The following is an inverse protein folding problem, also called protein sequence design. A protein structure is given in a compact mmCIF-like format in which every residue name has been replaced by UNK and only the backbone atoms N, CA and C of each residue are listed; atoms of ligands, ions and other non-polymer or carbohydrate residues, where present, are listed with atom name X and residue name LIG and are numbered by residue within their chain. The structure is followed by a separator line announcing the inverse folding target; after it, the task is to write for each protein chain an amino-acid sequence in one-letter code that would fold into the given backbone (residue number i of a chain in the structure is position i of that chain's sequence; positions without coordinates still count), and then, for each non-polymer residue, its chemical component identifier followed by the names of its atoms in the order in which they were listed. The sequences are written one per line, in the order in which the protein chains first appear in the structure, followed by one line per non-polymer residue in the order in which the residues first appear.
data_IF_712128365617
#
_entry.id   IF_712128365617
#
_cell.length_a   1.000
_cell.length_b   1.000
_cell.length_c   1.000
_cell.angle_alpha   90.00
_cell.angle_beta   90.00
_cell.angle_gamma   90.00
#
_symmetry.space_group_name_H-M   'P 1'
#
loop_
_entity.id
_entity.type
_entity.pdbx_description
1 polymer ?
#
# COMPACT_ATOMS: atom_id res chain seq x y z
N UNK A 1 -3.86 11.23 9.69
CA UNK A 1 -5.00 9.74 10.40
C UNK A 1 -4.31 8.60 11.19
N UNK A 2 -4.62 7.82 11.67
CA UNK A 2 -3.97 6.83 12.10
C UNK A 2 -5.10 6.03 12.17
N UNK A 3 -5.30 5.22 10.68
CA UNK A 3 -6.37 4.22 10.52
C UNK A 3 -5.30 2.56 10.12
N UNK A 4 -5.66 1.67 11.01
CA UNK A 4 -5.38 0.53 10.73
C UNK A 4 -5.82 -0.13 9.98
N UNK A 5 -5.71 -0.78 8.53
CA UNK A 5 -6.28 -1.80 8.11
C UNK A 5 -5.47 -2.76 7.56
N UNK A 6 -5.90 -4.03 6.85
CA UNK A 6 -5.09 -5.39 6.63
C UNK A 6 -4.86 -5.55 5.28
N UNK A 7 -3.71 -5.53 4.60
CA UNK A 7 -3.44 -5.46 3.51
C UNK A 7 -2.85 -7.20 2.83
N UNK A 8 -3.65 -7.67 2.04
CA UNK A 8 -3.39 -8.76 1.25
C UNK A 8 -3.33 -9.17 -0.12
N UNK A 9 -2.92 -9.69 -0.95
CA UNK A 9 -2.91 -9.76 -2.53
C UNK A 9 -3.22 -11.44 -3.33
N UNK A 10 -4.03 -11.74 -3.90
CA UNK A 10 -4.47 -12.38 -4.92
C UNK A 10 -3.31 -12.90 -5.95
N UNK A 11 -3.08 -11.09 -6.23
CA UNK A 11 -2.66 -11.77 -7.74
C UNK A 11 -0.95 -11.16 -7.35
N UNK A 12 -0.65 -10.71 -6.27
CA UNK A 12 1.23 -10.52 -6.01
C UNK A 12 1.59 -11.73 -4.66
N UNK A 13 2.12 -13.04 -5.40
CA UNK A 13 3.30 -13.89 -4.10
C UNK A 13 3.60 -13.52 -2.66
N UNK A 14 4.23 -12.50 -2.93
CA UNK A 14 4.96 -11.62 -2.22
C UNK A 14 4.30 -10.51 -1.21
N UNK A 15 2.91 -10.31 -1.58
CA UNK A 15 1.79 -10.13 -0.75
C UNK A 15 0.60 -10.65 -0.27
N UNK A 16 0.73 -12.34 -0.24
CA UNK A 16 -0.03 -13.28 -0.41
C UNK A 16 -0.54 -12.84 1.09
N UNK A 17 0.68 -12.81 2.55
CA UNK A 17 0.62 -13.27 3.70
C UNK A 17 -0.34 -11.85 4.12
N UNK A 18 -1.22 -11.70 4.67
CA UNK A 18 -1.94 -10.89 5.74
C UNK A 18 -0.80 -9.88 6.06
N UNK A 19 -0.85 -8.94 6.65
CA UNK A 19 -0.37 -7.43 7.02
C UNK A 19 -0.91 -6.85 7.28
N UNK A 20 -0.73 -6.15 8.65
CA UNK A 20 -1.46 -5.12 9.17
C UNK A 20 -0.88 -3.49 8.90
N UNK A 21 -1.63 -2.66 8.29
CA UNK A 21 -1.21 -2.03 7.02
C UNK A 21 -2.22 -0.97 7.70
N UNK A 22 -0.74 0.59 8.51
CA UNK A 22 -1.36 1.23 8.98
C UNK A 22 -0.84 2.41 8.37
N UNK A 23 -1.75 3.45 8.41
CA UNK A 23 -2.02 3.98 7.13
C UNK A 23 -1.13 5.59 8.09
N UNK A 24 -0.33 6.31 7.82
CA UNK A 24 0.25 7.12 8.38
C UNK A 24 -0.39 8.62 7.76
N UNK A 25 -0.23 9.07 6.55
CA UNK A 25 -0.50 10.37 6.12
C UNK A 25 -0.84 9.98 4.86
N UNK A 26 -1.61 10.77 4.71
CA UNK A 26 -2.13 11.60 3.13
C UNK A 26 -1.23 11.97 1.76
N UNK A 27 -0.82 11.52 0.95
CA UNK A 27 -0.43 12.22 -0.09
C UNK A 27 -0.89 12.44 -1.19
N UNK A 28 -0.37 13.56 -2.04
CA UNK A 28 -1.13 13.59 -3.47
C UNK A 28 0.06 13.58 -4.67
N UNK A 29 -0.09 12.94 -5.51
CA UNK A 29 0.28 13.11 -6.79
C UNK A 29 0.18 14.51 -7.50
N UNK A 30 1.42 14.98 -8.59
CA UNK A 30 1.38 15.76 -9.35
C UNK A 30 -0.37 16.12 -10.33
N UNK A 31 -0.76 14.71 -10.23
CA UNK A 31 -2.16 14.91 -10.94
C UNK A 31 -3.42 14.87 -9.91
N UNK A 32 -3.19 15.15 -8.77
CA UNK A 32 -4.20 15.20 -7.65
C UNK A 32 -4.98 14.01 -7.09
N UNK A 33 -4.24 13.16 -7.70
CA UNK A 33 -4.93 11.61 -7.23
C UNK A 33 -4.31 11.07 -6.25
N UNK A 34 -5.03 10.94 -5.42
CA UNK A 34 -5.00 10.42 -3.67
C UNK A 34 -4.16 9.28 -3.57
N UNK A 35 -2.91 9.24 -2.79
CA UNK A 35 -1.81 8.15 -1.71
C UNK A 35 -1.85 8.12 -0.66
N UNK A 36 -1.40 7.14 -0.07
CA UNK A 36 -1.03 6.96 1.65
C UNK A 36 0.31 6.31 1.51
N UNK A 37 1.00 7.36 2.42
CA UNK A 37 2.34 6.31 2.97
C UNK A 37 1.83 5.51 3.88
N UNK A 38 1.69 4.02 4.39
CA UNK A 38 1.59 3.19 4.83
C UNK A 38 2.56 2.17 5.87
N UNK A 39 2.57 2.26 6.68
CA UNK A 39 3.41 0.78 7.15
C UNK A 39 2.83 -0.24 7.05
N UNK A 40 3.72 -1.80 6.92
CA UNK A 40 3.17 -2.74 7.35
C UNK A 40 4.06 -3.38 8.09
N UNK A 41 2.85 -4.81 8.72
CA UNK A 41 3.52 -5.71 9.64
C UNK A 41 2.79 -6.69 9.63
N UNK A 42 3.55 -8.13 9.54
CA UNK A 42 5.44 -8.16 9.08
C UNK A 42 5.54 -7.35 7.70
N UNK A 43 6.98 -6.51 7.44
CA UNK A 43 7.66 -6.30 6.69
C UNK A 43 7.47 -7.06 5.62
N UNK A 44 8.41 -6.51 4.25
CA UNK A 44 8.15 -7.68 3.03
C UNK A 44 9.27 -7.68 2.75
N UNK A 45 10.57 -8.94 3.01
CA UNK A 45 11.67 -9.17 2.30
C UNK A 45 12.26 -7.94 1.29
N UNK A 46 13.15 -6.82 1.29
CA UNK A 46 13.51 -6.24 0.18
C UNK A 46 14.28 -6.62 -0.63
N UNK A 47 14.93 -7.76 -0.36
CA UNK A 47 15.85 -8.61 -1.71
C UNK A 47 15.28 -8.93 -2.60
N UNK A 48 14.04 -8.89 -2.75
CA UNK A 48 13.19 -9.27 -3.79
C UNK A 48 13.12 -8.46 -4.74
N UNK A 49 13.54 -6.92 -3.92
CA UNK A 49 13.12 -5.76 -5.07
C UNK A 49 14.87 -4.89 -4.92
N UNK A 50 15.72 -5.56 -4.86
CA UNK A 50 17.00 -5.22 -4.90
C UNK A 50 17.53 -4.24 -3.21
N UNK A 51 16.52 -4.56 -2.43
CA UNK A 51 17.05 -3.91 -1.16
C UNK A 51 17.64 -4.67 -0.57
N UNK A 52 18.48 -4.04 0.44
CA UNK A 52 19.24 -4.51 1.28
C UNK A 52 18.80 -4.69 2.47
N UNK A 53 17.63 -4.29 3.53
CA UNK A 53 16.71 -3.83 4.16
C UNK A 53 15.54 -4.39 3.81
N UNK A 54 14.54 -4.67 5.04
CA UNK A 54 13.13 -5.00 4.50
C UNK A 54 12.78 -3.80 4.18
N UNK A 55 11.17 -3.78 3.46
CA UNK A 55 10.53 -2.58 3.40
C UNK A 55 9.19 -2.99 4.04
N UNK A 56 9.28 -1.86 5.25
CA UNK A 56 7.95 -1.97 6.22
C UNK A 56 6.89 -0.91 5.82
N UNK A 57 7.38 0.19 5.09
CA UNK A 57 6.96 1.45 4.42
C UNK A 57 6.77 1.38 2.78
N UNK A 58 5.14 1.02 2.41
CA UNK A 58 5.04 1.76 1.26
C UNK A 58 4.22 3.08 0.69
N UNK A 59 4.27 3.44 -0.34
CA UNK A 59 3.08 4.43 -0.66
C UNK A 59 2.07 3.06 -1.76
N UNK A 60 0.98 3.53 -0.83
CA UNK A 60 -0.82 2.92 -1.52
C UNK A 60 -1.44 4.03 -2.33
N UNK A 61 -2.21 3.36 -3.43
CA UNK A 61 -2.90 4.28 -4.44
C UNK A 61 -3.95 3.33 -4.81
N UNK A 62 -5.21 4.33 -4.91
CA UNK A 62 -6.44 3.38 -5.42
C UNK A 62 -6.16 2.54 -6.81
N UNK A 63 -6.37 1.57 -7.02
CA UNK A 63 -6.35 1.22 -8.65
C UNK A 63 -7.60 1.50 -9.28
N UNK A 64 -8.66 1.45 -8.97
CA UNK A 64 -10.28 1.70 -9.24
C UNK A 64 -10.04 3.16 -9.44
N UNK A 65 -10.96 3.97 -10.67
CA UNK A 65 -11.32 5.45 -10.71
C UNK A 65 -12.65 5.03 -9.30
N UNK A 66 -12.52 5.98 -8.56
CA UNK A 66 -13.75 6.66 -7.82
C UNK A 66 -13.66 6.27 -6.57
N UNK A 67 -12.68 5.31 -6.72
CA UNK A 67 -11.91 4.53 -4.99
C UNK A 67 -11.61 5.71 -4.08
N UNK A 68 -11.47 5.93 -2.74
CA UNK A 68 -11.00 6.48 -2.12
C UNK A 68 -10.10 5.38 -0.90
N UNK A 69 -8.85 6.19 -0.75
CA UNK A 69 -7.89 5.95 0.58
C UNK A 69 -7.59 6.61 1.60
N UNK A 70 -8.56 7.59 1.70
CA UNK A 70 -8.78 9.13 2.76
C UNK A 70 -10.01 9.61 2.86
N UNK A 71 -11.27 9.21 3.18
CA UNK A 71 -11.28 7.69 4.22
C UNK A 71 -11.52 7.02 2.84
N UNK A 72 -11.49 5.49 3.10
CA UNK A 72 -11.85 4.72 2.37
C UNK A 72 -13.05 4.44 2.97
N UNK A 73 -13.75 4.44 1.87
CA UNK A 73 -14.91 3.73 1.56
C UNK A 73 -15.79 2.73 1.24
N UNK A 74 -14.81 1.47 0.56
CA UNK A 74 -15.14 0.56 0.22
C UNK A 74 -14.11 -0.53 0.38
N UNK A 75 -14.72 -2.19 0.85
CA UNK A 75 -14.09 -3.47 1.26
C UNK A 75 -14.24 -4.15 0.45
N UNK A 76 -12.87 -4.95 -0.21
CA UNK A 76 -12.14 -4.83 -0.12
C UNK A 76 -11.51 -3.15 -0.87
N UNK A 77 -10.94 -2.19 -0.65
CA UNK A 77 -10.21 -1.82 -1.86
C UNK A 77 -8.86 -2.26 -2.45
N UNK A 78 -8.67 -2.36 -3.83
CA UNK A 78 -7.50 -2.50 -4.58
C UNK A 78 -6.51 -1.65 -4.51
N UNK A 79 -5.65 -1.73 -4.67
CA UNK A 79 -4.64 -0.63 -3.92
C UNK A 79 -3.25 -1.51 -5.34
N UNK A 80 -2.57 -0.17 -6.07
CA UNK A 80 -1.01 -0.53 -6.08
C UNK A 80 -0.59 -0.18 -4.95
N UNK A 81 0.95 -1.19 -4.43
CA UNK A 81 2.15 -0.73 -3.81
C UNK A 81 3.00 -0.39 -4.23
N UNK A 82 3.45 0.78 -4.07
CA UNK A 82 5.22 1.51 -4.57
C UNK A 82 5.70 1.34 -3.44
N UNK A 83 7.38 1.51 -3.71
CA UNK A 83 8.09 1.89 -2.73
C UNK A 83 9.09 3.28 -3.48
N UNK A 84 9.66 4.13 -2.92
CA UNK A 84 10.41 4.88 -3.81
C UNK A 84 11.76 4.36 -4.26
N UNK A 85 12.36 4.72 -5.64
CA UNK A 85 12.88 3.95 -6.70
C UNK A 85 14.73 4.66 -6.25
N UNK A 86 15.11 5.32 -5.34
CA UNK A 86 16.07 5.74 -4.16
C UNK A 86 15.68 5.11 -2.99
N UNK A 87 16.52 4.44 -2.27
CA UNK A 87 16.41 3.67 -0.93
C UNK A 87 17.07 4.69 0.17
N UNK A 88 16.22 4.90 1.39
CA UNK A 88 15.97 5.64 2.25
C UNK A 88 14.84 7.22 1.51
N UNK A 89 14.97 7.49 0.51
CA UNK A 89 14.23 8.70 -0.10
C UNK A 89 12.94 8.45 1.06
N UNK A 90 12.32 9.57 1.73
CA UNK A 90 11.09 9.24 2.31
C UNK A 90 10.31 10.16 0.73
N UNK A 91 8.90 9.50 0.98
CA UNK A 91 8.27 10.37 -0.30
C UNK A 91 7.49 11.42 0.77
N UNK A 92 7.39 12.68 -0.29
CA UNK A 92 6.75 13.86 -0.10
C UNK A 92 5.98 14.03 -0.80
N UNK A 93 4.63 14.98 -0.61
CA UNK A 93 3.78 15.72 -1.86
C UNK A 93 4.50 17.04 -2.36
N UNK A 94 4.29 17.11 -3.47
CA UNK A 94 3.49 16.05 -4.48
C UNK A 94 4.34 14.99 -4.80
N UNK A 95 4.03 13.71 -4.98
CA UNK A 95 4.15 12.65 -5.86
C UNK A 95 4.53 12.73 -7.37
N UNK A 96 5.59 12.08 -7.93
CA UNK A 96 5.34 11.98 -8.87
C UNK A 96 5.86 10.23 -9.00
N UNK A 97 5.32 10.10 -10.24
CA UNK A 97 4.96 8.77 -10.61
C UNK A 97 6.72 7.94 -11.14
N UNK A 98 7.64 8.71 -11.72
CA UNK A 98 8.80 8.69 -11.70
C UNK A 98 9.40 8.60 -10.56
N UNK A 99 9.52 8.72 -9.43
CA UNK A 99 10.29 8.64 -8.50
C UNK A 99 9.86 7.02 -7.22
N UNK A 100 8.64 6.64 -7.80
CA UNK A 100 7.92 5.62 -7.27
C UNK A 100 8.07 4.30 -8.51
N UNK A 101 8.45 3.03 -7.65
CA UNK A 101 8.28 1.64 -8.61
C UNK A 101 7.32 0.92 -7.93
N UNK A 102 6.26 0.30 -9.30
CA UNK A 102 5.16 -0.54 -7.95
C UNK A 102 5.85 -1.50 -7.91
N UNK A 103 5.75 -2.10 -6.73
CA UNK A 103 6.45 -3.93 -6.27
C UNK A 103 4.88 -4.53 -6.35
N UNK A 104 3.69 -4.51 -6.10
CA UNK A 104 2.19 -5.63 -6.18
C UNK A 104 1.62 -4.40 -6.31
N UNK A 105 0.43 -4.92 -6.05
CA UNK A 105 -1.10 -4.92 -5.86
C UNK A 105 -1.67 -5.61 -4.96
N UNK A 106 -2.61 -5.22 -4.30
CA UNK A 106 -3.30 -5.98 -3.20
C UNK A 106 -4.66 -5.17 -2.75
N UNK A 107 -5.56 -5.94 -1.76
CA UNK A 107 -6.43 -5.41 -1.37
C UNK A 107 -6.36 -5.20 -0.07
N UNK A 108 -6.69 -3.61 0.36
CA UNK A 108 -7.43 -3.60 1.57
C UNK A 108 -8.82 -4.16 2.58
N UNK A 109 -8.53 -4.27 3.54
CA UNK A 109 -9.36 -5.32 3.93
C UNK A 109 -9.98 -4.49 5.42
N UNK A 110 -11.23 -4.69 6.09
CA UNK A 110 -11.48 -4.09 7.75
C UNK A 110 -10.77 -4.58 8.49
N UNK A 111 -10.76 -5.99 8.58
CA UNK A 111 -10.31 -6.86 9.76
C UNK A 111 -9.43 -7.72 9.04
N UNK A 112 -8.54 -8.84 9.76
CA UNK A 112 -7.22 -9.76 9.26
C UNK A 112 -8.20 -11.06 8.93
N UNK A 113 -9.53 -11.02 9.62
CA UNK A 113 -10.21 -12.72 9.15
C UNK A 113 -10.60 -11.91 7.49
N UNK A 114 -11.04 -11.33 7.12
CA UNK A 114 -11.42 -10.46 5.72
C UNK A 114 -10.31 -11.01 5.13
N UNK A 115 -9.37 -10.81 4.94
CA UNK A 115 -7.88 -10.30 4.47
C UNK A 115 -7.66 -11.82 4.26
N UNK A 116 -7.53 -12.82 5.17
CA UNK A 116 -6.90 -14.05 5.24
C UNK A 116 -8.08 -15.19 4.86
N UNK A 117 -9.30 -14.52 4.72
CA UNK A 117 -10.59 -15.33 4.02
C UNK A 117 -10.89 -14.87 2.53
N UNK A 118 -9.80 -13.73 2.16
CA UNK A 118 -9.95 -12.40 0.71
C UNK A 118 -11.94 -12.43 0.52
N UNK A 119 -12.23 -12.06 1.99
CA UNK A 119 -13.74 -11.83 1.99
C UNK A 119 -14.48 -10.47 1.47
N UNK A 120 -15.16 -10.45 0.21
CA UNK A 120 -15.56 -9.26 -0.44
C UNK A 120 -16.99 -8.87 -0.01
N UNK A 121 -16.96 -8.26 1.04
CA UNK A 121 -18.13 -7.31 2.11
C UNK A 121 -17.93 -5.66 2.88
#
# INVERSE_FOLDING_TARGET
MQQTVYLSSLESTRFEPVRECRLLETLAFETGKVAVRASLDPPVPGQDFGRGDDIDTVVITTRHEGASLAPIDEFPCFVFIAIPRVAGLEPSSPLRSDDLEIVGWGELYRSHEDAAGHVFR
#
